data_IF_843113449316
#
_entry.id   IF_843113449316
#
_cell.length_a   1.000
_cell.length_b   1.000
_cell.length_c   1.000
_cell.angle_alpha   90.00
_cell.angle_beta   90.00
_cell.angle_gamma   90.00
#
_symmetry.space_group_name_H-M   'P 1'
#
loop_
_entity.id
_entity.type
_entity.pdbx_description
1 polymer ?
#
# COMPACT_ATOMS: atom_id res chain seq x y z
N UNK A 1 -53.06 -49.26 -45.34
CA UNK A 1 -52.48 -50.70 -46.16
C UNK A 1 -51.20 -50.09 -46.55
N UNK A 2 -50.23 -50.31 -45.97
CA UNK A 2 -49.10 -51.18 -46.12
C UNK A 2 -48.66 -51.17 -47.51
N UNK A 3 -47.29 -50.99 -48.25
CA UNK A 3 -47.00 -51.65 -48.97
C UNK A 3 -45.27 -51.02 -49.16
N UNK A 4 -44.43 -51.70 -48.90
CA UNK A 4 -42.77 -51.28 -49.39
C UNK A 4 -42.62 -51.58 -50.83
N UNK A 5 -42.26 -50.81 -51.56
CA UNK A 5 -40.98 -51.43 -52.85
C UNK A 5 -39.87 -51.69 -53.05
N UNK A 6 -39.42 -52.84 -52.92
CA UNK A 6 -37.91 -53.22 -52.80
C UNK A 6 -37.33 -52.52 -53.96
N UNK A 7 -36.00 -52.38 -53.52
CA UNK A 7 -34.94 -51.92 -54.66
C UNK A 7 -34.06 -53.05 -55.33
N UNK A 8 -33.29 -53.34 -56.62
CA UNK A 8 -32.12 -52.89 -57.15
C UNK A 8 -31.57 -53.20 -58.51
N UNK A 9 -30.71 -53.87 -59.18
CA UNK A 9 -28.98 -52.98 -58.74
C UNK A 9 -28.63 -51.96 -59.77
N UNK A 10 -27.41 -51.85 -59.42
CA UNK A 10 -25.93 -50.88 -60.14
C UNK A 10 -25.68 -51.43 -61.43
N UNK A 11 -25.33 -50.55 -62.31
CA UNK A 11 -24.13 -50.35 -62.96
C UNK A 11 -23.90 -49.40 -64.04
N UNK A 12 -23.39 -48.18 -64.05
CA UNK A 12 -22.90 -47.76 -65.04
C UNK A 12 -21.68 -47.40 -64.52
N UNK A 13 -20.13 -47.51 -65.09
CA UNK A 13 -19.31 -46.70 -64.65
C UNK A 13 -18.77 -45.35 -65.46
N UNK A 14 -18.55 -44.40 -64.48
CA UNK A 14 -17.95 -43.12 -65.03
C UNK A 14 -16.13 -43.16 -64.35
N UNK A 15 -15.30 -43.34 -65.40
CA UNK A 15 -14.24 -43.57 -65.53
C UNK A 15 -13.77 -41.89 -65.64
N UNK A 16 -12.87 -41.37 -65.28
CA UNK A 16 -11.81 -40.68 -66.36
C UNK A 16 -11.74 -38.98 -65.31
N UNK A 17 -12.36 -38.77 -64.37
CA UNK A 17 -11.63 -37.77 -63.35
C UNK A 17 -11.88 -37.87 -62.50
N UNK A 18 -10.13 -37.55 -61.81
CA UNK A 18 -9.89 -37.75 -60.16
C UNK A 18 -10.34 -36.60 -59.69
N UNK A 19 -11.02 -36.48 -58.61
CA UNK A 19 -12.08 -35.26 -58.15
C UNK A 19 -10.31 -34.11 -57.87
N UNK A 20 -10.26 -33.63 -58.03
CA UNK A 20 -9.38 -32.50 -57.53
C UNK A 20 -9.70 -31.79 -56.61
N UNK A 21 -8.89 -32.20 -55.21
CA UNK A 21 -8.81 -31.60 -54.15
C UNK A 21 -8.51 -30.04 -54.50
N UNK A 22 -9.29 -29.11 -54.79
CA UNK A 22 -9.25 -27.67 -54.61
C UNK A 22 -8.97 -27.05 -53.07
N UNK A 23 -9.28 -28.07 -52.09
CA UNK A 23 -7.97 -27.58 -50.93
C UNK A 23 -6.82 -27.61 -51.09
N UNK A 24 -6.18 -28.63 -51.32
CA UNK A 24 -4.97 -28.89 -51.54
C UNK A 24 -3.89 -28.03 -51.87
N UNK A 25 -4.64 -27.26 -53.31
CA UNK A 25 -4.05 -26.38 -53.87
C UNK A 25 -4.13 -24.92 -53.13
N UNK A 26 -5.38 -24.83 -52.99
CA UNK A 26 -4.95 -23.33 -51.58
C UNK A 26 -4.11 -23.09 -50.73
N UNK A 27 -3.51 -24.81 -50.25
CA UNK A 27 -2.66 -24.58 -49.32
C UNK A 27 -1.11 -24.42 -49.55
N UNK A 28 -0.94 -24.77 -50.53
CA UNK A 28 0.80 -24.38 -51.50
C UNK A 28 0.80 -22.88 -51.50
N UNK A 29 -0.12 -22.08 -51.43
CA UNK A 29 0.19 -20.93 -51.32
C UNK A 29 0.62 -19.87 -50.18
N UNK A 30 0.35 -20.79 -49.17
CA UNK A 30 1.14 -20.72 -47.92
C UNK A 30 2.32 -20.72 -47.26
N UNK A 31 3.38 -20.85 -48.34
CA UNK A 31 4.92 -21.43 -47.81
C UNK A 31 5.56 -20.04 -47.55
N UNK A 32 5.37 -18.76 -48.35
CA UNK A 32 6.68 -17.98 -48.14
C UNK A 32 5.80 -16.55 -47.92
N UNK A 33 5.38 -16.72 -46.43
CA UNK A 33 4.76 -15.11 -45.92
C UNK A 33 5.98 -14.78 -45.27
N UNK A 34 7.15 -13.78 -45.29
CA UNK A 34 7.89 -13.56 -44.44
C UNK A 34 6.78 -13.24 -43.11
N UNK A 35 7.73 -13.84 -42.16
CA UNK A 35 7.62 -13.93 -40.98
C UNK A 35 6.47 -12.14 -40.59
N UNK A 36 5.71 -11.78 -40.22
CA UNK A 36 4.88 -10.70 -40.10
C UNK A 36 5.66 -10.33 -38.57
N UNK A 37 6.39 -9.14 -38.90
CA UNK A 37 6.85 -8.42 -37.51
C UNK A 37 5.74 -8.23 -36.49
N UNK A 38 6.01 -8.64 -35.36
CA UNK A 38 5.10 -8.86 -34.01
C UNK A 38 4.68 -7.63 -33.91
N UNK A 39 2.74 -7.40 -34.70
CA UNK A 39 2.19 -6.45 -34.27
C UNK A 39 1.91 -6.38 -32.75
N UNK A 40 2.92 -4.86 -32.51
CA UNK A 40 2.70 -4.38 -30.98
C UNK A 40 1.35 -5.37 -30.52
N UNK A 41 1.59 -5.38 -29.14
CA UNK A 41 0.26 -5.86 -28.51
C UNK A 41 -0.46 -5.03 -28.56
N UNK A 42 -1.80 -4.88 -28.59
CA UNK A 42 -2.75 -3.75 -28.39
C UNK A 42 -3.09 -3.62 -26.50
N UNK A 43 -2.20 -2.50 -26.37
CA UNK A 43 -2.08 -1.87 -25.07
C UNK A 43 -3.57 -1.99 -24.24
N UNK A 44 -4.78 -1.72 -24.55
CA UNK A 44 -5.92 -1.00 -24.84
C UNK A 44 -6.61 -1.72 -23.28
N UNK A 45 -6.44 -3.07 -23.15
CA UNK A 45 -7.17 -4.04 -22.71
C UNK A 45 -6.40 -4.93 -21.65
N UNK A 46 -5.27 -4.89 -21.12
CA UNK A 46 -4.57 -5.77 -20.06
C UNK A 46 -4.48 -4.81 -18.68
N UNK A 47 -4.59 -5.33 -17.59
CA UNK A 47 -4.64 -4.75 -16.26
C UNK A 47 -3.66 -5.32 -15.60
N UNK A 48 -2.76 -4.85 -14.76
CA UNK A 48 -1.63 -5.16 -13.75
C UNK A 48 -2.24 -6.97 -12.89
N UNK A 49 -3.75 -6.79 -11.99
CA UNK A 49 -3.92 -7.39 -11.64
C UNK A 49 -5.56 -7.33 -11.95
N UNK A 50 -6.31 -8.31 -11.77
CA UNK A 50 -7.59 -8.85 -11.87
C UNK A 50 -8.05 -9.88 -10.86
N UNK A 51 -9.29 -9.85 -10.60
CA UNK A 51 -10.03 -11.43 -9.51
C UNK A 51 -9.90 -12.18 -10.54
N UNK A 52 -9.58 -13.31 -10.09
CA UNK A 52 -9.30 -14.65 -10.75
C UNK A 52 -11.04 -15.67 -10.89
N UNK A 53 -11.89 -14.67 -10.57
CA UNK A 53 -13.18 -15.10 -10.08
C UNK A 53 -13.91 -14.80 -11.38
N UNK A 54 -13.30 -13.51 -12.56
CA UNK A 54 -13.72 -13.29 -13.41
C UNK A 54 -13.17 -14.42 -14.90
N UNK A 55 -14.01 -14.37 -16.01
CA UNK A 55 -13.88 -15.52 -16.80
C UNK A 55 -12.57 -15.16 -17.54
N UNK A 56 -12.02 -15.48 -18.38
CA UNK A 56 -10.51 -15.72 -19.07
C UNK A 56 -10.93 -14.33 -20.16
N UNK A 57 -10.29 -13.72 -19.94
CA UNK A 57 -9.80 -11.82 -21.13
C UNK A 57 -10.47 -11.04 -20.18
N UNK A 58 -11.82 -11.69 -19.19
CA UNK A 58 -12.58 -10.34 -19.01
C UNK A 58 -12.38 -9.85 -17.65
N UNK A 59 -12.31 -8.23 -17.74
CA UNK A 59 -11.77 -7.75 -16.72
C UNK A 59 -12.29 -6.86 -15.68
N UNK A 60 -13.46 -6.66 -16.16
CA UNK A 60 -14.39 -6.35 -15.64
C UNK A 60 -16.24 -7.12 -15.05
N UNK A 61 -16.34 -6.72 -13.75
CA UNK A 61 -17.78 -7.57 -13.58
C UNK A 61 -18.61 -7.27 -14.48
N UNK A 62 -19.72 -7.53 -15.89
CA UNK A 62 -20.76 -7.82 -16.69
C UNK A 62 -21.98 -8.17 -16.68
N UNK A 63 -22.60 -7.76 -15.34
CA UNK A 63 -24.19 -8.41 -15.60
C UNK A 63 -25.21 -6.83 -14.78
N UNK A 64 -26.48 -6.89 -15.03
CA UNK A 64 -27.21 -5.65 -15.43
C UNK A 64 -27.41 -4.49 -14.26
N UNK A 65 -26.52 -4.76 -13.09
CA UNK A 65 -26.64 -4.27 -11.83
C UNK A 65 -25.54 -3.45 -11.59
N UNK A 66 -24.35 -3.55 -12.88
CA UNK A 66 -22.65 -3.24 -12.38
C UNK A 66 -22.69 -3.82 -10.89
N UNK A 67 -23.05 -4.65 -10.20
CA UNK A 67 -22.36 -4.98 -8.58
C UNK A 67 -21.39 -5.78 -8.86
N UNK A 68 -19.91 -5.05 -7.70
CA UNK A 68 -18.98 -5.50 -7.98
C UNK A 68 -18.90 -6.38 -6.01
N UNK A 69 -18.57 -7.68 -6.33
CA UNK A 69 -18.46 -8.15 -4.76
C UNK A 69 -17.69 -7.50 -3.66
N UNK A 70 -17.97 -8.28 -2.68
CA UNK A 70 -16.61 -8.01 -1.93
C UNK A 70 -15.57 -9.12 -1.91
N UNK A 71 -14.31 -8.87 -2.18
CA UNK A 71 -13.98 -10.16 -2.86
C UNK A 71 -12.39 -10.08 -1.14
N UNK A 72 -11.65 -11.20 -1.24
CA UNK A 72 -10.23 -11.48 -0.39
C UNK A 72 -9.52 -10.86 -1.83
N UNK A 73 -8.37 -10.15 -1.07
CA UNK A 73 -7.29 -9.39 -1.65
C UNK A 73 -6.48 -11.14 -2.68
N UNK A 74 -6.62 -12.41 -2.00
CA UNK A 74 -6.03 -13.50 -2.67
C UNK A 74 -6.70 -13.97 -3.77
N UNK A 75 -8.20 -13.44 -4.12
CA UNK A 75 -8.52 -13.13 -5.37
C UNK A 75 -7.52 -12.81 -6.71
N UNK A 76 -6.96 -11.82 -6.17
CA UNK A 76 -6.12 -10.78 -7.06
C UNK A 76 -4.84 -11.49 -6.86
N UNK A 77 -4.53 -11.89 -6.22
CA UNK A 77 -3.44 -12.37 -6.19
C UNK A 77 -2.34 -13.14 -5.05
N UNK A 78 -1.36 -13.77 -4.95
CA UNK A 78 -0.82 -14.30 -3.88
C UNK A 78 0.22 -12.69 -2.94
N UNK A 79 0.17 -12.58 -1.72
CA UNK A 79 0.35 -11.28 -1.08
C UNK A 79 1.33 -11.74 0.14
N UNK A 80 2.28 -10.62 0.21
CA UNK A 80 2.63 -10.64 1.45
C UNK A 80 2.45 -9.02 2.21
N UNK A 81 3.17 -9.22 3.40
CA UNK A 81 2.99 -7.72 4.14
C UNK A 81 4.85 -8.11 5.00
N UNK A 82 5.49 -6.88 4.72
CA UNK A 82 6.43 -7.23 4.80
C UNK A 82 6.88 -5.51 6.17
N UNK A 83 7.86 -5.14 7.14
CA UNK A 83 7.87 -4.33 7.91
C UNK A 83 9.27 -4.39 8.84
N UNK A 84 9.80 -3.53 8.76
CA UNK A 84 11.07 -3.08 9.70
C UNK A 84 10.89 -2.98 10.86
N UNK A 85 11.55 -2.51 12.27
CA UNK A 85 11.53 -1.07 13.04
C UNK A 85 13.06 -0.31 13.28
N UNK A 86 13.81 -1.09 13.13
CA UNK A 86 15.38 -0.46 13.16
C UNK A 86 15.93 -0.27 11.59
N UNK A 87 16.76 1.05 11.54
CA UNK A 87 17.25 1.40 10.56
C UNK A 87 18.69 0.92 10.95
N UNK A 88 19.30 0.35 9.47
CA UNK A 88 20.77 -0.30 8.98
C UNK A 88 21.60 0.80 9.29
N UNK A 89 22.99 0.61 8.83
CA UNK A 89 24.37 1.84 9.57
C UNK A 89 23.64 3.05 8.10
N UNK A 90 23.28 2.78 7.13
CA UNK A 90 23.21 3.74 6.03
C UNK A 90 21.79 4.28 6.34
N UNK A 91 21.42 3.82 7.39
CA UNK A 91 19.86 4.66 7.60
C UNK A 91 18.18 3.87 6.83
N UNK A 92 18.92 3.21 6.36
CA UNK A 92 17.74 2.20 5.67
C UNK A 92 16.84 1.30 6.11
N UNK A 93 15.44 1.19 6.49
CA UNK A 93 14.85 0.41 7.53
C UNK A 93 14.80 -1.11 6.21
N UNK A 94 15.70 -2.55 6.86
CA UNK A 94 15.72 -3.82 6.21
C UNK A 94 13.90 -4.24 6.62
N UNK A 95 13.37 -4.60 5.31
CA UNK A 95 12.03 -5.22 5.47
C UNK A 95 12.30 -6.64 5.60
N UNK A 96 11.23 -7.39 6.61
CA UNK A 96 11.35 -8.74 7.15
C UNK A 96 9.64 -8.88 7.43
N UNK A 97 9.54 -10.56 6.86
CA UNK A 97 8.13 -10.64 6.43
C UNK A 97 7.25 -10.66 8.05
N UNK A 98 6.10 -10.10 7.87
CA UNK A 98 5.10 -10.08 8.84
C UNK A 98 4.33 -11.09 9.12
N UNK A 99 3.62 -11.18 7.90
CA UNK A 99 2.59 -12.40 7.05
C UNK A 99 2.06 -12.45 5.84
N UNK A 100 0.80 -12.83 5.60
CA UNK A 100 0.81 -13.22 4.35
C UNK A 100 1.66 -14.51 3.65
N UNK A 101 1.21 -14.84 2.29
CA UNK A 101 1.92 -15.96 1.66
C UNK A 101 3.60 -15.74 1.66
N UNK A 102 4.02 -17.02 0.92
CA UNK A 102 5.24 -17.24 1.07
C UNK A 102 6.11 -16.12 -0.32
N UNK A 103 7.16 -15.54 0.34
CA UNK A 103 8.04 -14.82 -0.39
C UNK A 103 8.94 -15.36 -1.30
N UNK A 104 8.78 -15.55 -2.51
CA UNK A 104 9.31 -16.16 -3.59
C UNK A 104 10.95 -15.57 -3.13
N UNK A 105 11.86 -17.34 -2.80
CA UNK A 105 13.51 -16.58 -2.81
C UNK A 105 14.11 -15.89 -3.47
N UNK A 106 13.94 -16.11 -4.49
CA UNK A 106 14.60 -15.32 -5.86
C UNK A 106 14.28 -13.69 -5.88
N UNK A 107 13.15 -13.27 -4.74
CA UNK A 107 12.99 -11.83 -4.81
C UNK A 107 14.45 -11.05 -3.37
N UNK A 108 15.28 -12.23 -2.81
CA UNK A 108 16.58 -11.75 -2.18
C UNK A 108 15.96 -10.78 -0.88
N UNK A 109 16.33 -9.90 -1.15
CA UNK A 109 16.49 -8.63 0.49
C UNK A 109 15.73 -7.49 0.02
N UNK A 110 15.05 -7.01 1.03
CA UNK A 110 14.19 -5.45 0.68
C UNK A 110 14.66 -4.07 1.46
N UNK A 111 15.24 -3.38 1.42
CA UNK A 111 14.96 -2.03 2.76
C UNK A 111 14.69 -0.94 2.10
N UNK A 112 13.65 -0.18 3.00
CA UNK A 112 13.19 0.60 2.66
C UNK A 112 13.99 2.16 2.95
N UNK A 113 14.01 2.72 2.18
CA UNK A 113 15.21 4.22 1.96
C UNK A 113 14.36 5.23 1.96
N UNK A 114 14.94 6.11 2.84
CA UNK A 114 14.71 7.81 3.16
C UNK A 114 15.34 8.68 2.83
N UNK A 115 15.78 9.06 1.63
CA UNK A 115 16.67 10.35 1.93
C UNK A 115 17.13 11.15 3.16
N UNK A 116 17.48 10.40 3.70
CA UNK A 116 18.47 11.38 5.01
C UNK A 116 19.89 11.68 4.07
N UNK A 117 20.17 13.07 3.88
CA UNK A 117 21.12 13.67 3.94
C UNK A 117 22.40 13.44 5.64
N UNK A 118 23.22 12.18 5.39
CA UNK A 118 23.92 12.03 5.87
C UNK A 118 24.17 13.29 7.27
N UNK A 119 23.59 12.72 8.32
CA UNK A 119 23.86 13.59 9.71
C UNK A 119 24.47 12.38 10.24
N UNK A 120 25.82 11.86 10.51
CA UNK A 120 26.28 11.29 10.93
C UNK A 120 26.17 11.94 13.02
N UNK A 121 25.31 11.21 13.62
CA UNK A 121 24.81 11.38 15.37
C UNK A 121 25.60 10.64 15.89
N UNK A 122 27.55 10.21 15.93
CA UNK A 122 27.87 9.69 16.99
C UNK A 122 27.20 9.76 18.13
N UNK A 123 26.61 8.33 18.37
CA UNK A 123 26.55 8.39 19.95
C UNK A 123 27.52 8.96 20.80
N UNK A 124 27.79 10.49 20.86
CA UNK A 124 28.68 10.60 22.09
C UNK A 124 28.49 10.02 23.32
N UNK A 125 29.13 9.09 23.61
CA UNK A 125 28.81 7.76 25.03
C UNK A 125 27.82 7.63 25.79
N UNK A 126 26.82 6.89 25.50
CA UNK A 126 25.85 6.03 26.35
C UNK A 126 25.26 4.73 25.82
N UNK A 127 25.98 4.25 25.39
CA UNK A 127 26.22 2.83 24.85
C UNK A 127 26.93 1.86 25.63
N UNK A 128 26.72 1.54 26.99
CA UNK A 128 27.41 0.25 27.53
C UNK A 128 26.51 -0.81 27.26
N UNK A 129 27.19 -1.61 26.26
CA UNK A 129 27.05 -2.75 25.69
C UNK A 129 26.47 -3.96 26.94
N UNK A 130 25.45 -3.98 26.94
CA UNK A 130 25.44 -5.12 27.46
C UNK A 130 26.88 -6.66 27.80
N UNK A 131 27.13 -6.36 28.92
CA UNK A 131 27.89 -7.72 29.66
C UNK A 131 26.99 -8.09 30.52
N UNK A 132 26.98 -9.95 29.60
CA UNK A 132 26.16 -11.07 30.11
C UNK A 132 26.94 -11.61 31.53
N UNK A 133 25.99 -11.18 32.36
CA UNK A 133 25.91 -11.89 33.83
C UNK A 133 25.32 -13.06 34.11
N UNK A 134 26.11 -14.24 33.69
CA UNK A 134 25.10 -15.54 34.52
C UNK A 134 25.58 -15.94 35.66
N UNK A 135 24.85 -15.85 36.25
CA UNK A 135 24.89 -16.89 37.67
C UNK A 135 24.28 -16.72 38.96
N UNK A 136 23.60 -17.14 39.56
CA UNK A 136 23.46 -17.46 40.89
C UNK A 136 21.76 -17.24 41.38
N UNK A 137 21.10 -19.01 41.93
CA UNK A 137 20.26 -18.80 42.56
C UNK A 137 19.95 -18.00 44.13
N UNK A 138 18.95 -18.11 44.60
CA UNK A 138 18.34 -17.74 45.48
C UNK A 138 16.35 -17.48 45.26
N UNK A 139 15.79 -18.44 46.54
CA UNK A 139 14.70 -18.48 46.32
C UNK A 139 13.29 -17.46 46.88
N UNK A 140 12.40 -17.98 46.44
CA UNK A 140 11.33 -17.66 47.24
C UNK A 140 10.47 -16.30 47.43
N UNK A 141 9.25 -15.81 46.57
CA UNK A 141 8.32 -15.55 47.81
C UNK A 141 6.95 -15.66 46.54
N UNK A 142 5.78 -16.41 47.31
CA UNK A 142 4.95 -16.48 46.43
C UNK A 142 4.12 -14.84 46.75
N UNK A 143 3.07 -14.43 45.47
CA UNK A 143 2.34 -13.77 45.75
C UNK A 143 1.36 -13.97 44.49
N UNK A 144 0.17 -15.18 44.62
CA UNK A 144 -0.59 -15.31 43.13
C UNK A 144 -1.54 -14.22 42.91
N UNK A 145 -1.49 -14.38 41.28
CA UNK A 145 -2.57 -14.63 40.56
C UNK A 145 -2.97 -12.82 40.12
N UNK A 146 -2.21 -12.34 39.08
CA UNK A 146 -2.89 -11.69 37.88
C UNK A 146 -2.10 -12.10 36.85
N UNK A 147 -2.22 -12.77 36.01
CA UNK A 147 -2.28 -13.13 34.30
C UNK A 147 -2.67 -12.62 33.79
N UNK A 148 -2.18 -10.89 34.04
CA UNK A 148 -2.44 -10.22 32.71
C UNK A 148 -1.21 -10.80 32.12
N UNK A 149 -1.72 -11.82 30.95
CA UNK A 149 -0.74 -12.06 29.58
C UNK A 149 -0.72 -10.53 29.20
N UNK A 150 0.48 -9.57 29.34
CA UNK A 150 0.77 -8.52 29.12
C UNK A 150 0.88 -9.19 27.04
N UNK A 151 -0.25 -8.73 26.45
CA UNK A 151 0.34 -8.42 24.62
C UNK A 151 1.53 -7.80 24.60
N UNK A 152 2.24 -9.03 24.04
CA UNK A 152 3.31 -8.30 23.43
C UNK A 152 3.21 -6.79 22.98
N UNK A 153 3.70 -6.02 22.93
CA UNK A 153 3.18 -4.35 22.81
C UNK A 153 3.99 -4.75 21.41
N UNK A 154 3.41 -4.69 20.27
CA UNK A 154 4.30 -4.97 18.87
C UNK A 154 4.42 -3.40 18.62
N UNK A 155 6.02 -3.50 19.04
CA UNK A 155 6.21 -2.34 18.96
C UNK A 155 6.32 -1.88 17.58
N UNK A 156 6.25 0.28 17.52
CA UNK A 156 6.37 0.45 16.39
C UNK A 156 6.84 0.05 15.16
N UNK A 157 6.44 -0.01 13.80
CA UNK A 157 7.03 -0.24 12.63
C UNK A 157 7.72 1.39 12.11
N UNK A 158 8.92 0.79 11.85
CA UNK A 158 9.79 2.30 11.23
C UNK A 158 9.63 2.08 9.72
N UNK A 159 9.19 0.71 9.13
CA UNK A 159 8.74 0.70 7.45
C UNK A 159 7.74 -0.31 7.67
N UNK A 160 6.45 0.19 6.59
CA UNK A 160 6.08 -0.93 6.40
C UNK A 160 5.26 -1.10 4.78
N UNK A 161 4.87 -2.36 4.33
CA UNK A 161 5.30 -2.39 2.84
C UNK A 161 4.24 -3.32 2.37
N UNK A 162 3.06 -3.62 1.68
CA UNK A 162 2.39 -5.13 1.35
C UNK A 162 2.86 -5.18 -0.16
N UNK A 163 3.57 -6.47 -0.57
CA UNK A 163 3.44 -6.41 -1.84
C UNK A 163 2.57 -7.90 -2.58
N UNK A 164 1.92 -7.33 -3.70
CA UNK A 164 1.18 -8.46 -4.40
C UNK A 164 1.81 -8.91 -5.68
N UNK A 165 1.82 -10.22 -6.02
CA UNK A 165 1.62 -11.09 -6.68
C UNK A 165 0.77 -11.37 -8.25
N UNK A 166 -0.03 -10.76 -8.71
CA UNK A 166 -0.66 -10.74 -9.75
C UNK A 166 -1.36 -12.65 -9.59
N UNK A 167 -2.30 -13.14 -9.70
CA UNK A 167 -2.58 -13.97 -9.99
C UNK A 167 -2.11 -14.64 -11.65
N UNK A 168 -1.50 -15.88 -11.80
CA UNK A 168 -1.15 -16.45 -12.69
C UNK A 168 -2.79 -16.84 -13.77
N UNK A 169 -3.37 -15.91 -14.72
CA UNK A 169 -4.48 -16.56 -15.02
C UNK A 169 -4.45 -17.03 -16.01
N UNK A 170 -2.74 -17.34 -16.82
CA UNK A 170 -2.67 -17.78 -18.53
C UNK A 170 -4.17 -17.22 -19.20
N UNK A 171 -4.44 -15.90 -19.40
CA UNK A 171 -5.17 -15.36 -20.05
C UNK A 171 -4.30 -14.20 -20.72
N UNK A 172 -5.05 -13.58 -21.68
CA UNK A 172 -3.91 -12.55 -22.34
C UNK A 172 -4.71 -11.11 -21.78
N UNK A 173 -5.08 -11.14 -20.65
CA UNK A 173 -5.86 -10.12 -20.13
C UNK A 173 -4.71 -9.17 -18.78
N UNK A 174 -3.99 -10.16 -18.56
CA UNK A 174 -2.75 -9.25 -18.03
C UNK A 174 -1.52 -8.78 -18.72
N UNK A 175 -0.80 -7.83 -18.32
CA UNK A 175 0.37 -6.81 -19.08
C UNK A 175 1.89 -8.40 -19.09
N UNK A 176 2.22 -8.59 -20.08
CA UNK A 176 3.21 -8.92 -20.03
C UNK A 176 4.69 -8.29 -19.56
N UNK A 177 5.79 -8.80 -18.75
CA UNK A 177 6.73 -8.30 -18.07
C UNK A 177 7.07 -7.12 -19.18
N UNK A 178 7.53 -7.71 -19.86
CA UNK A 178 7.95 -6.43 -21.65
C UNK A 178 6.92 -5.41 -21.84
N UNK A 179 6.46 -5.48 -21.42
CA UNK A 179 5.12 -4.19 -21.65
C UNK A 179 5.25 -3.25 -20.49
N UNK A 180 5.68 -4.01 -19.45
CA UNK A 180 5.44 -3.23 -17.81
C UNK A 180 6.52 -2.36 -18.22
N UNK A 181 7.76 -2.99 -18.55
CA UNK A 181 8.75 -2.36 -18.57
C UNK A 181 9.07 -1.25 -19.75
N UNK A 182 8.34 -0.98 -20.59
CA UNK A 182 8.26 0.25 -21.17
C UNK A 182 7.32 1.28 -20.77
N UNK A 183 6.01 0.78 -19.83
CA UNK A 183 4.96 1.57 -19.28
C UNK A 183 5.25 2.66 -18.26
N UNK A 184 4.93 3.93 -18.42
CA UNK A 184 5.48 4.91 -16.83
C UNK A 184 4.10 4.67 -16.08
N UNK A 185 2.96 3.98 -16.35
CA UNK A 185 1.54 3.80 -15.64
C UNK A 185 1.06 2.65 -16.51
N UNK A 186 0.50 1.78 -15.75
CA UNK A 186 -0.41 0.84 -15.85
C UNK A 186 -1.66 0.69 -15.33
N UNK A 187 -2.90 -0.11 -16.14
CA UNK A 187 -4.04 -0.53 -15.24
C UNK A 187 -3.93 -1.24 -14.28
N UNK A 188 -4.97 -1.59 -13.34
CA UNK A 188 -4.72 -1.95 -12.34
C UNK A 188 -6.60 -2.31 -11.63
N UNK A 189 -6.81 -3.25 -11.82
CA UNK A 189 -8.20 -3.69 -11.18
C UNK A 189 -8.60 -3.32 -9.01
N UNK A 190 -7.08 -3.25 -8.93
CA UNK A 190 -7.42 -3.32 -7.37
C UNK A 190 -6.16 -2.20 -6.58
N UNK A 191 -6.67 -1.40 -5.85
CA UNK A 191 -5.69 -0.96 -5.29
C UNK A 191 -5.51 -1.01 -3.77
N UNK A 192 -4.59 -0.98 -3.26
CA UNK A 192 -4.49 -1.44 -1.53
C UNK A 192 -3.94 -0.67 -0.54
N UNK A 193 -4.48 -0.90 0.75
CA UNK A 193 -4.10 0.39 1.85
C UNK A 193 -3.66 -0.56 3.08
N UNK A 194 -1.99 -0.34 3.26
CA UNK A 194 -2.03 -0.68 4.50
C UNK A 194 -1.20 0.18 5.44
N UNK A 195 -1.63 0.33 6.85
CA UNK A 195 -0.95 1.15 8.30
C UNK A 195 -1.12 0.64 8.98
N UNK A 196 -0.25 0.76 10.46
CA UNK A 196 -0.42 0.46 11.78
C UNK A 196 -0.98 1.57 12.65
N UNK A 197 -2.07 1.06 12.65
CA UNK A 197 -2.94 2.03 14.30
C UNK A 197 -2.04 2.05 15.09
N UNK A 198 -2.11 2.95 16.26
CA UNK A 198 -2.03 3.56 17.10
C UNK A 198 -1.67 2.16 18.33
N UNK A 199 -2.70 1.21 18.25
CA UNK A 199 -2.58 -0.02 19.14
C UNK A 199 -1.66 -0.78 19.04
N UNK A 200 -0.83 -0.50 17.77
CA UNK A 200 0.21 -1.44 16.99
C UNK A 200 -0.41 -2.53 15.89
N UNK A 201 -2.04 -2.42 15.67
CA UNK A 201 -2.39 -3.39 15.19
C UNK A 201 -1.84 -3.11 13.96
N UNK A 202 -2.00 -3.92 12.61
CA UNK A 202 -2.64 -3.65 11.37
C UNK A 202 -3.81 -3.66 10.51
N UNK A 203 -3.89 -2.47 10.08
CA UNK A 203 -5.46 -2.05 9.24
C UNK A 203 -4.72 -2.75 8.13
N UNK A 204 -5.49 -2.92 6.90
CA UNK A 204 -5.55 -3.43 5.51
C UNK A 204 -6.91 -3.47 5.00
N UNK A 205 -6.84 -3.13 3.72
CA UNK A 205 -8.46 -3.12 3.00
C UNK A 205 -8.12 -2.55 1.45
N UNK A 206 -8.71 -2.24 0.56
CA UNK A 206 -8.19 -2.55 -0.90
C UNK A 206 -9.64 -1.63 -1.48
N UNK A 207 -9.83 -1.31 -2.66
CA UNK A 207 -10.69 -1.16 -3.04
C UNK A 207 -10.52 -1.69 -5.03
N UNK A 208 -11.89 -2.31 -5.36
CA UNK A 208 -11.82 -2.71 -6.97
C UNK A 208 -11.99 -0.97 -7.68
N UNK A 209 -11.19 -0.92 -8.69
CA UNK A 209 -11.15 0.18 -9.54
C UNK A 209 -12.21 0.18 -10.56
N UNK A 210 -12.42 -0.88 -11.42
CA UNK A 210 -13.67 -0.91 -12.07
C UNK A 210 -14.80 0.12 -13.00
N UNK A 211 -15.28 1.01 -11.35
CA UNK A 211 -16.39 2.11 -11.45
C UNK A 211 -15.56 3.65 -11.45
N UNK A 212 -14.04 3.59 -11.28
CA UNK A 212 -13.26 4.63 -10.67
C UNK A 212 -12.70 4.85 -12.18
N UNK A 213 -12.36 5.16 -13.21
CA UNK A 213 -10.93 5.13 -13.76
C UNK A 213 -10.19 5.94 -13.70
N UNK A 214 -10.24 7.32 -12.50
CA UNK A 214 -9.27 7.93 -12.14
C UNK A 214 -8.16 6.75 -11.47
N UNK A 215 -8.68 5.90 -10.66
CA UNK A 215 -7.94 5.14 -10.00
C UNK A 215 -7.53 3.62 -10.76
N UNK A 216 -7.74 3.54 -11.69
CA UNK A 216 -7.03 2.86 -12.61
C UNK A 216 -5.48 2.20 -12.80
N UNK A 217 -5.12 3.47 -13.28
CA UNK A 217 -4.05 4.03 -13.43
C UNK A 217 -2.67 4.18 -12.27
N UNK A 218 -1.97 3.24 -12.12
CA UNK A 218 -0.79 3.72 -11.13
C UNK A 218 0.40 3.79 -11.78
N UNK A 219 1.40 4.13 -11.03
CA UNK A 219 2.58 4.30 -11.85
C UNK A 219 3.53 3.47 -11.69
N UNK A 220 4.14 2.94 -12.77
CA UNK A 220 5.38 1.86 -13.50
C UNK A 220 6.61 2.42 -12.69
N UNK A 221 7.10 1.47 -11.68
CA UNK A 221 8.51 2.15 -11.25
C UNK A 221 9.78 1.02 -11.45
N UNK A 222 10.70 1.18 -11.89
CA UNK A 222 11.41 0.08 -12.14
C UNK A 222 12.68 0.39 -11.54
N UNK A 223 13.51 -0.38 -10.84
CA UNK A 223 14.86 -0.78 -10.61
C UNK A 223 16.18 -0.04 -11.24
N UNK A 224 16.85 1.01 -10.78
CA UNK A 224 17.95 1.63 -11.59
C UNK A 224 19.31 1.17 -10.36
N UNK A 225 20.04 0.65 -11.54
CA UNK A 225 21.51 0.75 -10.65
C UNK A 225 22.38 2.04 -10.36
N UNK A 226 22.33 1.92 -8.71
CA UNK A 226 23.18 2.63 -8.07
C UNK A 226 23.99 3.11 -7.16
N UNK A 227 25.49 2.61 -8.23
CA UNK A 227 26.78 1.75 -7.38
C UNK A 227 26.37 0.42 -7.70
N UNK A 228 26.71 -0.20 -6.71
CA UNK A 228 26.18 -1.65 -6.17
C UNK A 228 24.46 -1.83 -5.62
N UNK A 229 23.89 -0.98 -5.98
CA UNK A 229 22.46 -1.21 -5.48
C UNK A 229 21.67 -0.80 -6.44
N UNK A 230 20.22 -1.71 -6.11
CA UNK A 230 19.34 -1.55 -6.88
C UNK A 230 18.40 -0.70 -6.14
N UNK A 231 17.83 0.51 -6.66
CA UNK A 231 17.15 1.42 -6.43
C UNK A 231 15.91 1.42 -7.23
N UNK A 232 14.61 1.69 -6.65
CA UNK A 232 13.36 1.88 -6.99
C UNK A 232 13.21 3.28 -6.43
N UNK A 233 13.13 4.67 -6.99
CA UNK A 233 12.54 5.40 -6.24
C UNK A 233 10.97 5.46 -6.84
N UNK A 234 10.09 5.96 -5.47
CA UNK A 234 9.20 5.85 -5.49
C UNK A 234 8.46 7.95 -5.37
N UNK A 235 9.33 9.07 -5.52
CA UNK A 235 9.42 10.15 -5.37
C UNK A 235 9.04 10.32 -4.06
N UNK A 236 9.44 12.01 -3.16
CA UNK A 236 8.76 12.30 -2.05
C UNK A 236 9.88 11.54 -1.07
N UNK A 237 11.08 11.50 -1.78
CA UNK A 237 12.06 11.00 -0.75
C UNK A 237 11.91 9.55 -0.46
N UNK A 238 11.16 8.85 -0.77
CA UNK A 238 11.07 7.26 -0.77
C UNK A 238 11.67 6.47 -1.37
N UNK A 239 12.27 5.24 -1.30
CA UNK A 239 12.77 4.91 -1.88
C UNK A 239 13.11 3.23 -2.14
N UNK A 240 13.10 2.29 -2.52
CA UNK A 240 13.11 0.49 -1.98
C UNK A 240 14.61 0.24 -3.10
N UNK A 241 15.09 -0.66 -1.91
CA UNK A 241 16.56 -0.82 -2.28
C UNK A 241 16.08 -2.63 -2.40
N UNK A 242 16.53 -2.68 -3.61
CA UNK A 242 16.69 -4.22 -3.30
C UNK A 242 18.03 -4.95 -3.79
N UNK A 243 18.11 -6.10 -2.94
CA UNK A 243 19.40 -6.50 -3.22
C UNK A 243 18.91 -8.30 -3.84
N UNK A 244 19.31 -9.21 -5.16
CA UNK A 244 19.11 -9.74 -6.01
C UNK A 244 19.45 -11.15 -4.65
N UNK A 245 18.77 -12.12 -4.58
CA UNK A 245 19.52 -12.99 -4.02
C UNK A 245 20.55 -13.38 -4.88
N UNK A 246 21.82 -13.88 -4.24
CA UNK A 246 23.30 -14.67 -4.86
C UNK A 246 23.21 -15.94 -5.54
N UNK A 247 21.92 -16.72 -4.70
CA UNK A 247 21.88 -18.34 -5.54
C UNK A 247 19.88 -18.34 -5.01
N UNK A 248 19.85 -19.01 -6.27
CA UNK A 248 18.05 -19.05 -5.84
C UNK A 248 17.71 -20.21 -5.59
N UNK A 249 18.97 -21.35 -4.79
CA UNK A 249 18.61 -22.19 -4.20
C UNK A 249 19.07 -22.34 -2.88
N UNK A 250 19.93 -21.45 -2.61
CA UNK A 250 20.05 -20.79 -1.43
C UNK A 250 18.68 -20.31 -0.25
N UNK A 251 18.79 -20.87 1.15
CA UNK A 251 17.71 -20.89 1.61
C UNK A 251 17.28 -19.35 2.21
N UNK A 252 17.95 -18.04 2.04
CA UNK A 252 18.14 -16.71 2.09
C UNK A 252 17.09 -15.46 1.83
N UNK A 253 15.91 -16.36 1.99
CA UNK A 253 15.04 -15.04 1.98
C UNK A 253 14.75 -14.62 2.52
N UNK A 254 13.44 -13.33 2.72
CA UNK A 254 13.11 -12.72 3.39
C UNK A 254 13.03 -13.15 4.82
N UNK A 255 13.72 -12.77 5.76
CA UNK A 255 13.70 -13.49 7.13
C UNK A 255 12.03 -12.84 8.41
N UNK A 256 11.54 -13.84 9.01
CA UNK A 256 10.10 -12.99 9.50
C UNK A 256 10.78 -12.26 10.76
N UNK A 257 9.85 -10.84 10.69
CA UNK A 257 9.91 -9.86 12.07
C UNK A 257 9.49 -10.70 13.36
N UNK A 258 10.72 -10.66 14.19
CA UNK A 258 10.69 -10.76 15.57
C UNK A 258 9.68 -10.15 15.87
N UNK A 259 8.51 -10.75 16.81
CA UNK A 259 7.59 -10.39 17.27
C UNK A 259 6.26 -9.24 16.75
N UNK A 260 6.35 -9.35 15.22
CA UNK A 260 5.48 -9.25 14.55
C UNK A 260 4.72 -8.99 15.04
N UNK A 261 3.50 -7.23 15.08
CA UNK A 261 2.11 -7.50 14.82
C UNK A 261 1.35 -8.83 13.64
N UNK A 262 0.03 -9.09 13.94
CA UNK A 262 -0.69 -9.95 13.30
C UNK A 262 -1.34 -9.29 12.16
N UNK A 263 -0.87 -10.30 10.95
CA UNK A 263 -1.32 -9.67 9.48
C UNK A 263 -3.08 -9.73 9.33
N UNK A 264 -3.71 -8.73 8.96
CA UNK A 264 -5.07 -8.67 9.06
C UNK A 264 -5.21 -9.24 7.67
N UNK A 265 -6.97 -9.65 7.68
CA UNK A 265 -7.65 -10.25 6.77
C UNK A 265 -7.78 -8.92 5.94
N UNK A 266 -7.40 -9.14 4.53
CA UNK A 266 -7.56 -7.73 3.63
C UNK A 266 -8.64 -8.03 2.52
N UNK A 267 -9.29 -7.44 2.26
CA UNK A 267 -10.64 -7.23 1.40
C UNK A 267 -11.08 -6.32 0.47
N UNK A 268 -11.08 -6.21 -0.99
CA UNK A 268 -11.39 -5.72 -1.62
C UNK A 268 -12.31 -5.50 -1.46
N UNK A 269 -13.34 -4.09 -1.71
CA UNK A 269 -14.30 -3.67 -1.59
C UNK A 269 -14.99 -2.94 -3.07
N UNK A 270 -16.17 -2.79 -3.63
CA UNK A 270 -16.66 -2.04 -4.55
C UNK A 270 -16.60 -0.45 -3.92
N UNK A 271 -16.83 0.35 -4.67
CA UNK A 271 -16.01 2.31 -4.74
C UNK A 271 -17.67 2.71 -4.13
N UNK A 272 -17.84 2.35 -3.22
CA UNK A 272 -19.71 2.48 -2.94
C UNK A 272 -19.92 3.05 -1.37
N UNK A 273 -20.87 3.96 -1.39
CA UNK A 273 -21.03 4.13 0.42
C UNK A 273 -21.10 3.99 0.82
N UNK A 274 -21.72 2.30 0.53
CA UNK A 274 -22.12 1.13 1.66
C UNK A 274 -20.13 0.20 1.93
N UNK A 275 -19.38 0.45 1.37
CA UNK A 275 -18.10 0.11 1.58
C UNK A 275 -17.26 1.01 2.65
N UNK A 276 -17.78 2.33 2.22
CA UNK A 276 -17.25 3.48 3.02
C UNK A 276 -17.43 3.36 4.54
N UNK A 277 -19.03 3.01 4.38
CA UNK A 277 -19.38 3.02 6.37
C UNK A 277 -18.59 1.45 6.70
N UNK A 278 -18.39 0.22 6.04
CA UNK A 278 -18.11 -0.45 6.66
C UNK A 278 -16.32 -0.51 6.76
N UNK A 279 -15.83 0.23 5.98
CA UNK A 279 -14.31 0.67 6.35
C UNK A 279 -13.78 1.43 7.57
N UNK A 280 -15.00 2.46 7.66
CA UNK A 280 -14.68 3.48 8.33
C UNK A 280 -13.52 4.61 8.55
N UNK A 281 -13.73 5.86 8.01
CA UNK A 281 -12.81 7.20 7.84
C UNK A 281 -11.70 5.88 6.43
N UNK A 282 -12.03 5.68 5.24
CA UNK A 282 -11.22 4.90 4.15
C UNK A 282 -10.83 6.37 3.65
N UNK A 283 -9.36 5.97 3.37
CA UNK A 283 -8.42 6.61 2.92
C UNK A 283 -8.79 5.86 1.03
N UNK A 284 -8.63 6.60 0.58
CA UNK A 284 -8.92 6.55 -1.05
C UNK A 284 -7.92 6.48 -1.89
N UNK A 285 -7.91 5.34 -2.96
CA UNK A 285 -6.59 5.34 -3.61
C UNK A 285 -6.06 6.38 -4.21
N UNK A 286 -6.27 7.75 -4.87
CA UNK A 286 -5.76 8.82 -4.79
C UNK A 286 -4.72 8.84 -3.91
N UNK A 287 -5.10 9.05 -2.64
CA UNK A 287 -4.16 8.99 -0.94
C UNK A 287 -3.22 7.77 -1.46
N UNK A 288 -2.61 6.79 -2.00
CA UNK A 288 -2.30 5.56 -1.90
C UNK A 288 -0.78 6.18 -2.51
N UNK A 289 0.30 5.34 -1.69
CA UNK A 289 1.64 5.26 -2.08
C UNK A 289 1.77 4.13 -2.50
N UNK A 290 1.29 3.52 -3.94
CA UNK A 290 0.93 2.69 -4.55
C UNK A 290 1.88 2.47 -5.65
N UNK A 291 2.17 1.25 -6.11
CA UNK A 291 3.66 1.13 -7.67
C UNK A 291 3.37 -0.37 -7.83
N UNK A 292 3.32 -0.28 -9.29
CA UNK A 292 3.79 -1.48 -10.08
C UNK A 292 5.45 -1.42 -10.02
N UNK A 293 5.95 -2.15 -9.44
CA UNK A 293 7.41 -2.59 -9.55
C UNK A 293 8.21 -4.03 -10.85
N UNK A 294 8.90 -3.32 -11.46
CA UNK A 294 9.32 -3.82 -12.17
C UNK A 294 10.62 -4.02 -12.32
N UNK A 295 11.39 -5.71 -11.61
CA UNK A 295 12.74 -5.89 -12.04
C UNK A 295 13.22 -5.68 -12.61
N UNK A 296 14.62 -5.69 -12.75
CA UNK A 296 15.78 -6.15 -13.96
C UNK A 296 15.54 -7.37 -14.81
N UNK A 297 15.40 -6.84 -15.98
CA UNK A 297 15.43 -8.42 -17.15
C UNK A 297 15.96 -9.20 -16.68
N UNK A 298 15.67 -10.76 -16.76
CA UNK A 298 16.62 -11.87 -15.97
C UNK A 298 17.00 -12.24 -14.85
N UNK A 299 16.53 -11.15 -13.95
CA UNK A 299 16.30 -11.10 -12.64
C UNK A 299 15.80 -12.42 -12.34
N UNK A 300 14.79 -13.51 -13.04
CA UNK A 300 13.90 -14.28 -12.17
C UNK A 300 12.68 -13.73 -11.46
N UNK A 301 12.90 -12.52 -11.12
CA UNK A 301 11.89 -11.76 -9.92
C UNK A 301 10.89 -11.26 -11.18
N UNK A 302 9.50 -11.58 -11.10
CA UNK A 302 8.18 -11.36 -11.38
C UNK A 302 7.42 -10.25 -10.98
N UNK A 303 7.37 -8.92 -11.86
CA UNK A 303 6.85 -7.87 -11.49
C UNK A 303 5.55 -8.22 -10.14
N UNK A 304 5.69 -6.81 -9.62
CA UNK A 304 4.81 -6.92 -8.23
C UNK A 304 3.94 -5.61 -8.43
N UNK A 305 2.97 -5.72 -7.89
CA UNK A 305 2.19 -4.07 -7.16
C UNK A 305 2.70 -4.17 -5.50
N UNK A 306 2.95 -2.71 -5.10
CA UNK A 306 3.66 -2.45 -3.73
C UNK A 306 2.75 -1.32 -3.44
N UNK A 307 2.43 -1.42 -2.29
CA UNK A 307 1.88 -0.30 -1.54
C UNK A 307 2.82 0.14 -0.38
N UNK A 308 3.15 0.95 -0.21
CA UNK A 308 4.11 1.40 0.76
C UNK A 308 3.60 2.42 1.51
N UNK A 309 3.38 1.73 2.97
CA UNK A 309 3.18 2.93 4.25
C UNK A 309 4.33 3.38 5.02
N UNK A 310 5.20 4.62 4.52
CA UNK A 310 6.01 5.41 4.98
C UNK A 310 5.73 6.87 5.27
N UNK A 311 5.30 6.74 6.54
CA UNK A 311 5.21 8.37 6.87
C UNK A 311 6.79 8.73 7.91
N UNK A 312 7.50 8.43 7.07
CA UNK A 312 8.66 8.02 7.73
C UNK A 312 10.06 8.95 6.67
N UNK A 313 9.39 10.23 5.91
CA UNK A 313 9.90 10.93 5.69
C UNK A 313 11.01 11.94 7.17
N UNK A 314 11.80 11.51 7.04
CA UNK A 314 12.58 12.51 8.66
C UNK A 314 12.70 14.15 7.37
N UNK A 315 12.14 14.81 8.65
CA UNK A 315 12.27 16.40 7.85
C UNK A 315 12.21 17.24 9.11
N UNK A 316 12.43 18.70 8.86
CA UNK A 316 12.32 19.69 9.87
C UNK A 316 11.16 20.40 10.03
N UNK A 317 10.68 20.55 10.66
CA UNK A 317 9.31 21.61 10.92
C UNK A 317 9.72 22.98 10.45
N UNK A 318 8.36 23.57 9.37
CA UNK A 318 8.65 24.51 8.73
C UNK A 318 7.47 25.29 8.82
N UNK A 319 7.58 26.50 8.23
CA UNK A 319 6.12 27.21 8.25
C UNK A 319 5.33 28.49 9.63
N UNK A 320 4.71 28.83 9.19
CA UNK A 320 4.48 30.09 10.53
C UNK A 320 3.12 29.25 11.60
N UNK A 321 2.32 28.85 11.41
CA UNK A 321 1.85 28.45 11.93
C UNK A 321 0.63 29.78 11.95
N UNK A 322 -0.72 29.64 12.33
CA UNK A 322 -2.06 31.10 12.82
C UNK A 322 -1.64 31.33 14.05
N UNK A 323 -2.49 32.61 13.95
CA UNK A 323 -3.01 33.45 15.13
C UNK A 323 -4.80 32.66 15.15
N UNK A 324 -4.59 31.88 16.47
CA UNK A 324 -5.76 31.63 16.62
C UNK A 324 -6.65 32.23 17.91
N UNK A 325 -7.79 32.85 17.92
CA UNK A 325 -8.75 33.30 19.20
C UNK A 325 -9.94 32.48 19.31
N UNK A 326 -10.04 32.28 20.25
CA UNK A 326 -11.37 31.70 21.39
C UNK A 326 -10.72 30.79 21.71
N UNK A 327 -11.47 29.55 20.71
CA UNK A 327 -11.79 27.81 21.55
C UNK A 327 -10.94 27.64 20.12
N UNK A 328 -9.82 26.90 19.82
CA UNK A 328 -8.86 26.77 18.80
C UNK A 328 -9.80 25.25 18.10
N UNK A 329 -9.63 24.71 18.66
CA UNK A 329 -10.97 23.43 18.00
C UNK A 329 -12.18 23.32 17.41
N UNK A 330 -12.79 24.70 17.87
CA UNK A 330 -14.67 24.86 17.33
C UNK A 330 -14.14 24.90 15.82
N UNK A 331 -13.24 25.33 15.35
CA UNK A 331 -13.26 25.32 13.59
C UNK A 331 -12.89 23.95 13.45
N UNK A 332 -12.42 23.16 13.82
CA UNK A 332 -11.49 21.36 13.36
C UNK A 332 -12.79 21.06 12.86
N UNK A 333 -14.74 20.93 12.74
CA UNK A 333 -15.22 20.34 11.76
C UNK A 333 -15.84 21.02 10.89
N UNK A 334 -15.13 21.92 10.18
CA UNK A 334 -15.45 23.07 9.27
C UNK A 334 -14.42 23.23 8.29
N UNK A 335 -14.85 23.58 6.74
CA UNK A 335 -13.58 23.65 6.16
C UNK A 335 -12.57 22.87 6.00
N UNK A 336 -11.23 23.58 5.91
CA UNK A 336 -10.40 22.60 6.11
C UNK A 336 -9.91 21.93 7.27
N UNK A 337 -10.16 22.55 8.63
CA UNK A 337 -9.99 22.63 9.93
C UNK A 337 -9.24 23.20 10.71
N UNK A 338 -9.20 22.97 11.38
CA UNK A 338 -8.42 24.16 12.39
C UNK A 338 -6.99 24.65 12.46
N UNK A 339 -6.18 25.73 11.92
CA UNK A 339 -4.76 25.88 11.92
C UNK A 339 -3.49 25.16 13.22
N UNK A 340 -2.78 24.81 12.96
CA UNK A 340 -1.71 24.93 13.91
C UNK A 340 -1.43 26.40 14.38
N UNK A 341 -1.71 26.69 15.87
CA UNK A 341 -0.97 28.00 16.33
C UNK A 341 0.12 28.22 16.15
N UNK A 342 -0.02 29.34 16.04
CA UNK A 342 1.80 30.03 15.75
C UNK A 342 2.45 29.90 17.08
N UNK A 343 1.77 29.73 18.82
CA UNK A 343 2.55 29.52 19.69
C UNK A 343 2.90 27.96 19.41
N UNK A 344 2.40 27.05 18.85
CA UNK A 344 2.98 26.19 18.84
C UNK A 344 3.87 25.50 17.73
N UNK A 345 3.89 25.95 16.23
CA UNK A 345 4.59 26.25 15.39
C UNK A 345 6.66 26.44 15.73
N UNK A 346 5.76 27.80 16.21
CA UNK A 346 7.17 28.29 17.41
C UNK A 346 8.20 27.35 18.17
N UNK A 347 7.22 26.61 18.65
CA UNK A 347 8.13 25.93 19.51
C UNK A 347 8.67 24.82 18.89
N UNK A 348 7.64 23.98 17.58
CA UNK A 348 8.91 22.87 16.91
C UNK A 348 9.30 23.64 15.67
N UNK A 349 9.23 24.39 15.36
CA UNK A 349 9.99 25.21 14.39
C UNK A 349 11.54 24.90 14.19
N UNK A 350 11.88 24.20 13.49
CA UNK A 350 13.02 24.13 12.74
C UNK A 350 13.70 22.57 13.80
N UNK A 351 12.75 21.90 14.19
CA UNK A 351 13.28 20.59 15.05
C UNK A 351 12.80 19.58 14.22
N UNK A 352 13.84 18.65 13.75
CA UNK A 352 13.62 17.49 13.27
C UNK A 352 12.64 16.33 13.52
N UNK A 353 12.26 15.74 12.69
CA UNK A 353 11.77 14.50 13.40
C UNK A 353 12.13 13.08 12.47
N UNK A 354 12.01 11.89 13.01
CA UNK A 354 12.09 11.03 11.94
C UNK A 354 10.98 10.07 11.51
N UNK A 355 9.71 10.82 11.71
CA UNK A 355 8.57 10.22 11.07
C UNK A 355 7.35 11.77 11.48
N UNK A 356 6.20 11.35 10.71
CA UNK A 356 5.26 12.12 11.13
C UNK A 356 4.54 12.15 11.91
N UNK A 357 4.90 10.62 13.05
CA UNK A 357 3.85 10.36 13.66
C UNK A 357 4.68 10.83 15.15
N UNK A 358 6.11 11.01 14.94
CA UNK A 358 7.13 11.78 15.95
C UNK A 358 6.48 13.13 16.18
N UNK A 359 6.51 13.97 15.09
CA UNK A 359 6.08 15.61 14.65
C UNK A 359 4.62 15.20 15.58
N UNK A 360 3.71 14.39 15.05
CA UNK A 360 2.31 14.24 15.82
C UNK A 360 2.56 14.63 17.12
N UNK A 361 2.89 13.49 17.64
CA UNK A 361 3.42 12.98 18.87
C UNK A 361 3.55 14.02 19.81
N UNK A 362 5.01 14.77 19.13
CA UNK A 362 5.34 16.19 19.67
C UNK A 362 4.25 18.08 19.73
N UNK A 363 3.83 17.54 18.26
CA UNK A 363 2.45 18.36 17.89
C UNK A 363 1.70 18.40 19.41
N UNK A 364 1.01 17.32 20.04
CA UNK A 364 -0.02 17.13 20.52
C UNK A 364 0.71 17.67 22.56
N UNK A 365 1.97 17.30 22.57
CA UNK A 365 2.76 17.62 23.86
C UNK A 365 2.93 18.81 23.66
N UNK A 366 2.93 19.61 22.97
CA UNK A 366 3.81 21.08 22.85
C UNK A 366 2.28 21.51 23.42
N UNK A 367 1.22 21.16 22.42
CA UNK A 367 -0.78 21.68 22.74
C UNK A 367 -0.86 21.29 24.54
N UNK A 368 0.23 20.13 24.74
CA UNK A 368 -0.66 20.00 26.65
C UNK A 368 0.60 20.48 27.42
N UNK A 369 1.80 21.32 27.07
CA UNK A 369 2.40 21.89 27.81
C UNK A 369 1.84 23.80 27.61
N UNK A 370 0.98 23.85 26.69
CA UNK A 370 0.76 25.09 26.71
C UNK A 370 -0.74 25.24 27.14
N UNK A 371 -0.61 26.29 28.57
CA UNK A 371 -1.86 26.43 29.76
C UNK A 371 -3.03 27.06 28.92
N UNK A 372 -2.96 27.89 28.34
CA UNK A 372 -3.93 28.60 27.07
C UNK A 372 -4.85 27.74 26.74
N UNK A 373 -4.15 26.79 25.52
CA UNK A 373 -4.68 25.63 24.52
C UNK A 373 -5.05 24.66 25.71
N UNK A 374 -3.80 24.00 26.57
CA UNK A 374 -4.68 22.82 27.63
C UNK A 374 -6.04 23.28 28.75
N UNK A 375 -6.06 24.42 29.02
CA UNK A 375 -7.50 24.47 29.49
C UNK A 375 -8.29 24.55 28.73
N UNK A 376 -8.42 24.65 27.58
CA UNK A 376 -9.99 24.24 26.66
C UNK A 376 -10.31 23.03 26.22
N UNK A 377 -9.71 21.39 26.62
CA UNK A 377 -9.55 20.45 27.26
C UNK A 377 -10.21 20.02 28.19
N UNK A 378 -11.18 18.94 28.08
CA UNK A 378 -12.15 18.41 29.29
C UNK A 378 -10.12 17.48 30.33
N UNK A 379 -10.14 17.21 31.01
CA UNK A 379 -9.39 16.69 31.89
C UNK A 379 -8.91 15.33 31.05
N UNK A 380 -10.03 14.15 30.91
CA UNK A 380 -9.61 13.17 29.88
C UNK A 380 -8.83 13.23 29.03
N UNK A 381 -8.83 13.96 28.08
CA UNK A 381 -7.92 14.72 27.43
C UNK A 381 -6.67 15.30 27.70
N UNK A 382 -6.56 16.44 28.55
CA UNK A 382 -5.27 16.92 28.88
C UNK A 382 -4.55 15.48 29.74
N UNK A 383 -5.07 14.09 30.17
CA UNK A 383 -3.82 13.15 30.16
C UNK A 383 -3.42 12.53 28.53
N UNK A 384 -3.95 12.28 27.57
CA UNK A 384 -3.81 11.97 26.24
C UNK A 384 -2.74 13.25 26.02
N UNK A 385 -2.84 14.13 25.83
CA UNK A 385 -1.94 15.19 25.48
C UNK A 385 -0.73 15.44 26.02
N UNK A 386 -0.28 14.86 27.45
CA UNK A 386 0.68 14.30 27.90
C UNK A 386 1.55 13.63 27.65
N UNK A 387 0.41 12.67 26.95
CA UNK A 387 1.08 11.59 26.73
C UNK A 387 1.66 11.58 24.82
N UNK A 388 1.50 12.48 24.50
CA UNK A 388 1.87 12.84 23.41
C UNK A 388 0.64 12.53 22.19
N UNK A 389 -0.73 11.73 22.59
CA UNK A 389 -1.89 11.19 21.94
C UNK A 389 -2.32 12.38 21.85
N UNK A 390 -3.45 12.15 20.48
CA UNK A 390 -4.22 12.78 19.99
C UNK A 390 -5.20 12.70 20.83
N UNK A 391 -5.79 14.20 21.20
CA UNK A 391 -7.37 14.32 22.28
C UNK A 391 -8.64 13.82 21.36
N UNK A 392 -9.32 13.47 22.04
CA UNK A 392 -10.67 12.63 21.68
C UNK A 392 -11.68 14.19 21.17
N UNK A 393 -12.24 13.87 20.09
CA UNK A 393 -13.13 14.48 19.41
C UNK A 393 -14.71 14.27 19.72
N UNK A 394 -15.84 15.49 20.09
CA UNK A 394 -16.84 15.14 20.42
C UNK A 394 -17.76 14.06 19.74
N UNK A 395 -18.73 13.48 20.75
CA UNK A 395 -19.05 12.36 19.89
C UNK A 395 -20.05 12.47 18.61
N UNK A 396 -20.58 13.26 18.44
CA UNK A 396 -21.42 14.06 16.97
C UNK A 396 -20.44 14.12 15.96
N UNK A 397 -18.73 14.19 16.34
CA UNK A 397 -17.68 14.75 15.21
C UNK A 397 -17.19 12.85 14.83
N UNK A 398 -17.50 12.39 15.33
CA UNK A 398 -16.51 10.93 15.32
C UNK A 398 -16.94 10.53 13.99
N UNK A 399 -16.09 9.85 13.58
CA UNK A 399 -16.74 8.71 12.16
C UNK A 399 -15.98 7.29 12.49
N UNK A 400 -17.32 6.90 12.83
CA UNK A 400 -17.57 5.13 13.39
C UNK A 400 -16.63 4.78 14.81
N UNK A 401 -15.71 4.45 14.24
CA UNK A 401 -14.48 3.88 15.30
C UNK A 401 -13.44 4.99 15.44
N UNK A 402 -13.15 5.90 14.47
CA UNK A 402 -12.19 7.14 15.10
C UNK A 402 -12.83 7.99 16.07
N UNK A 403 -12.17 8.17 16.65
CA UNK A 403 -12.84 9.23 17.80
C UNK A 403 -12.19 10.34 18.34
N UNK A 404 -10.53 10.43 17.51
CA UNK A 404 -9.73 11.47 17.91
C UNK A 404 -9.52 12.20 16.88
N UNK A 405 -9.26 13.95 16.83
CA UNK A 405 -8.94 14.94 16.23
C UNK A 405 -7.48 14.43 15.26
N UNK A 406 -7.57 14.76 13.85
CA UNK A 406 -6.53 14.43 12.79
C UNK A 406 -6.00 15.59 12.44
N UNK A 407 -5.00 15.54 11.81
CA UNK A 407 -4.07 16.42 11.32
C UNK A 407 -3.84 15.79 9.98
N UNK A 408 -4.79 16.55 9.02
CA UNK A 408 -4.59 16.64 7.51
C UNK A 408 -4.06 18.00 6.79
N UNK A 409 -3.33 17.49 5.65
CA UNK A 409 -2.12 18.21 4.44
C UNK A 409 -3.12 18.29 3.89
N UNK A 410 -3.21 20.32 4.31
CA UNK A 410 -4.24 20.94 2.86
C UNK A 410 -3.58 20.26 1.45
N UNK A 411 -2.78 20.75 1.30
CA UNK A 411 -2.10 20.24 -0.30
C UNK A 411 -1.60 18.90 0.63
N UNK A 412 -2.23 17.69 -0.60
CA UNK A 412 -1.73 16.29 -0.57
C UNK A 412 -0.42 15.97 -0.51
N UNK A 413 0.20 15.17 0.14
CA UNK A 413 1.72 14.96 0.06
C UNK A 413 2.23 14.47 -1.15
N UNK A 414 1.28 13.57 -2.15
CA UNK A 414 1.56 12.89 -3.01
C UNK A 414 1.50 13.96 -4.67
N UNK A 415 0.59 15.10 -4.24
CA UNK A 415 0.54 16.29 -5.16
C UNK A 415 2.03 18.02 -4.43
N UNK A 416 2.88 16.87 -3.96
CA UNK A 416 3.98 17.89 -3.42
C UNK A 416 3.23 18.76 -2.42
N UNK A 417 2.75 18.42 -1.70
CA UNK A 417 2.80 18.78 0.04
C UNK A 417 3.59 18.97 0.42
N UNK A 418 4.29 19.56 1.45
CA UNK A 418 5.06 19.50 2.21
C UNK A 418 4.86 18.25 3.40
N UNK A 419 5.72 18.15 3.99
CA UNK A 419 5.21 16.98 5.23
C UNK A 419 5.52 17.57 6.42
N UNK A 420 6.23 18.53 6.60
CA UNK A 420 6.40 19.20 8.19
C UNK A 420 6.26 20.57 7.86
N UNK A 421 5.51 20.99 6.76
CA UNK A 421 5.47 22.92 6.84
C UNK A 421 3.61 22.88 7.25
N UNK A 422 3.60 23.46 8.57
CA UNK A 422 2.85 23.51 9.45
C UNK A 422 1.66 24.31 9.13
N UNK A 423 2.16 25.50 8.01
CA UNK A 423 1.29 25.96 6.87
C UNK A 423 0.28 25.11 6.15
N UNK A 424 1.10 23.73 5.93
CA UNK A 424 0.10 23.19 5.21
C UNK A 424 -0.40 21.85 6.04
N UNK A 425 -0.80 22.15 7.05
CA UNK A 425 -1.36 21.90 8.14
C UNK A 425 -2.70 21.88 9.06
N UNK A 426 -3.93 21.58 9.00
CA UNK A 426 -4.70 21.46 9.76
C UNK A 426 -5.23 20.18 10.83
N UNK A 427 -5.91 21.02 11.42
CA UNK A 427 -6.61 19.59 12.55
C UNK A 427 -7.97 19.68 12.50
N UNK A 428 -8.32 18.34 11.91
CA UNK A 428 -9.78 18.16 11.45
C UNK A 428 -10.37 17.06 12.44
N UNK A 429 -11.69 17.07 12.43
CA UNK A 429 -12.40 16.13 12.91
C UNK A 429 -12.50 14.87 12.47
N UNK A 430 -12.66 13.97 12.84
CA UNK A 430 -12.83 12.60 11.90
C UNK A 430 -14.06 12.63 10.48
N UNK A 431 -15.30 13.24 11.51
CA UNK A 431 -15.95 13.30 10.56
C UNK A 431 -15.93 13.93 9.29
N UNK A 432 -15.04 15.40 10.00
CA UNK A 432 -14.95 16.34 8.88
C UNK A 432 -14.04 16.18 7.64
N UNK A 433 -13.09 15.50 8.38
CA UNK A 433 -11.58 15.16 7.53
C UNK A 433 -12.39 14.23 6.50
N UNK A 434 -13.15 12.94 6.77
CA UNK A 434 -13.92 12.11 5.85
C UNK A 434 -14.19 13.21 4.64
N UNK A 435 -15.12 14.19 5.15
CA UNK A 435 -16.21 15.19 4.42
C UNK A 435 -14.84 15.42 3.29
N UNK A 436 -13.71 16.01 3.60
CA UNK A 436 -13.45 16.87 2.74
C UNK A 436 -12.34 16.04 2.18
N UNK A 437 -12.17 14.81 1.69
CA UNK A 437 -11.08 13.33 0.99
C UNK A 437 -13.05 13.71 0.08
N UNK A 438 -14.10 13.63 0.63
CA UNK A 438 -15.24 13.31 -0.14
C UNK A 438 -15.22 14.85 -1.09
N UNK A 439 -15.19 15.86 -0.76
CA UNK A 439 -15.12 16.83 -1.74
C UNK A 439 -14.42 17.31 -2.79
N UNK A 440 -12.75 16.92 -2.19
CA UNK A 440 -11.90 17.32 -3.22
C UNK A 440 -11.80 16.13 -4.38
N UNK A 441 -12.42 14.99 -3.86
CA UNK A 441 -13.01 13.74 -5.24
C UNK A 441 -14.25 14.40 -6.16
N UNK A 442 -14.66 15.19 -5.56
CA UNK A 442 -16.00 15.97 -6.40
C UNK A 442 -15.34 17.08 -7.59
N UNK A 443 -14.06 17.83 -7.47
CA UNK A 443 -13.40 19.02 -8.13
C UNK A 443 -12.43 18.48 -9.53
N UNK A 444 -12.42 16.83 -9.29
CA UNK A 444 -12.08 16.56 -10.46
C UNK A 444 -13.19 15.46 -11.08
#
# INVERSE_FOLDING_TARGET
>A
MSGYVPNPPKGYRNSGVEPVDIHAQRWAEYKDLPSKEDAKPNTVGCVFAKSCDLADGVIDYKKPVGFIPVEKVANYGEFAILGGRETDADGNIPLKKIGGSAVPTALGTLLLGGTATAASVSCGGLCTAGTAVAAGTGSSAAGSAGVVTAGVAAGALGGLAMLLWSSSLGDSSLYTEEQLQSLKQARTRVRLHIEQQADGTLKGYGYNTQKRSEWEMIPVVQFVAQGSKQVADFGNGVTLIWTPAVDPSSISGIPPLEGAPQAPQIWIYPPTEQADNIIVSPIYPDAYNDYILVFPAGSGVQPLYIVVSARHESGAVTGQGQDVSGIWLAGAGTGLGAPIPTRIADQLRGQKFKSFDDFRAALWTAVGNDPELLSQFKPTNQDWLAKGNSPFAPKAERNGGNGRYEIHHIEHIQHGGAVYDVDNLSVATPKRHAEIHKEDRQKL
#
